data_IF_302282777834
#
_entry.id   IF_302282777834
#
_cell.length_a   1.000
_cell.length_b   1.000
_cell.length_c   1.000
_cell.angle_alpha   90.00
_cell.angle_beta   90.00
_cell.angle_gamma   90.00
#
_symmetry.space_group_name_H-M   'P 1'
#
loop_
_entity.id
_entity.type
_entity.pdbx_description
1 polymer ?
#
# COMPACT_ATOMS: atom_id res chain seq x y z
N UNK A 1 -3.41 14.32 2.52
CA UNK A 1 -2.60 13.34 3.53
C UNK A 1 -3.49 14.01 4.86
N UNK A 2 -4.54 13.69 5.54
CA UNK A 2 -5.55 14.10 5.95
C UNK A 2 -6.13 12.97 7.20
N UNK A 3 -5.58 11.94 6.66
CA UNK A 3 -6.02 10.19 7.80
C UNK A 3 -4.87 9.80 8.34
N UNK A 4 -3.70 10.08 8.18
CA UNK A 4 -2.84 9.62 9.08
C UNK A 4 -2.58 10.53 10.70
N UNK A 5 -3.43 10.10 11.65
CA UNK A 5 -3.00 11.00 12.24
C UNK A 5 -2.03 10.76 13.50
N UNK A 6 -1.12 9.43 13.58
CA UNK A 6 -0.24 8.94 14.24
C UNK A 6 1.27 9.64 13.65
N UNK A 7 2.24 10.43 14.10
CA UNK A 7 3.60 10.76 13.08
C UNK A 7 4.22 9.23 13.07
N UNK A 8 4.02 8.48 14.55
CA UNK A 8 4.96 6.94 14.74
C UNK A 8 4.66 6.10 13.53
N UNK A 9 3.35 6.02 13.03
CA UNK A 9 2.82 5.80 11.93
C UNK A 9 3.26 6.06 10.35
N UNK A 10 3.12 7.48 10.32
CA UNK A 10 3.89 7.95 9.03
C UNK A 10 5.51 7.45 8.81
N UNK A 11 6.32 7.79 10.48
CA UNK A 11 7.58 7.11 9.64
C UNK A 11 7.72 5.67 9.46
N UNK A 12 7.40 4.75 10.21
CA UNK A 12 6.84 3.53 9.74
C UNK A 12 6.85 3.38 8.78
N UNK A 13 5.67 3.70 8.23
CA UNK A 13 5.25 3.40 6.59
C UNK A 13 6.20 4.12 5.62
N UNK A 14 6.90 5.32 5.71
CA UNK A 14 8.28 5.93 5.18
C UNK A 14 9.01 4.88 4.67
N UNK A 15 9.65 4.27 6.65
CA UNK A 15 10.84 3.29 6.41
C UNK A 15 10.17 2.46 5.30
N UNK A 16 9.19 1.92 5.51
CA UNK A 16 8.48 0.53 4.20
C UNK A 16 8.91 0.78 3.19
N UNK A 17 8.44 2.17 2.63
CA UNK A 17 8.54 2.72 1.63
C UNK A 17 9.92 2.74 0.86
N UNK A 18 10.53 3.28 1.77
CA UNK A 18 12.25 3.55 1.63
C UNK A 18 12.96 1.76 1.42
N UNK A 19 12.35 0.97 2.39
CA UNK A 19 13.02 -0.61 2.08
C UNK A 19 12.23 -1.29 0.77
N UNK A 20 11.19 -0.90 0.37
CA UNK A 20 10.18 -1.66 -0.99
C UNK A 20 11.04 -0.60 -2.19
N UNK A 21 11.46 0.45 -2.72
CA UNK A 21 12.14 0.65 -3.24
C UNK A 21 13.54 0.16 -3.86
N UNK A 22 13.97 -0.33 -2.12
CA UNK A 22 15.24 -0.99 -2.41
C UNK A 22 14.74 -3.20 -2.95
N UNK A 23 13.39 -3.04 -3.19
CA UNK A 23 13.01 -4.31 -3.64
C UNK A 23 13.10 -4.94 -2.37
N UNK A 24 13.16 -4.81 -1.07
CA UNK A 24 12.87 -5.55 0.11
C UNK A 24 11.32 -5.28 0.69
N UNK A 25 10.73 -5.70 0.49
CA UNK A 25 8.90 -5.71 -0.26
C UNK A 25 8.67 -6.73 1.52
N UNK A 26 9.33 -7.39 2.53
CA UNK A 26 8.49 -8.17 3.20
C UNK A 26 7.42 -8.48 3.13
N UNK A 27 6.08 -8.50 3.90
CA UNK A 27 5.07 -9.19 3.89
C UNK A 27 3.70 -9.12 3.10
N UNK A 28 3.72 -9.02 1.59
CA UNK A 28 3.39 -8.69 0.82
C UNK A 28 2.31 -10.10 0.12
N UNK A 29 1.29 -9.56 -0.28
CA UNK A 29 0.22 -10.46 -0.68
C UNK A 29 -0.22 -9.83 -2.24
N UNK A 30 -0.39 -10.82 -2.98
CA UNK A 30 -1.41 -10.47 -4.44
C UNK A 30 -2.65 -10.49 -4.21
N UNK A 31 -3.49 -9.30 -4.26
CA UNK A 31 -4.79 -9.08 -4.20
C UNK A 31 -6.02 -8.98 -6.00
N UNK A 32 -4.88 -9.10 -6.97
CA UNK A 32 -5.45 -9.89 -7.96
C UNK A 32 -5.58 -8.36 -8.62
N UNK A 33 -5.51 -8.40 -10.21
CA UNK A 33 -5.39 -7.35 -11.49
C UNK A 33 -4.07 -6.92 -11.40
N UNK A 34 -3.18 -7.25 -10.94
CA UNK A 34 -1.72 -6.89 -10.91
C UNK A 34 -1.42 -5.83 -9.69
N UNK A 35 -2.27 -5.70 -8.50
CA UNK A 35 -2.53 -4.70 -7.27
C UNK A 35 -1.76 -5.95 -6.15
N UNK A 36 -1.16 -5.61 -5.28
CA UNK A 36 -0.38 -6.11 -4.46
C UNK A 36 -0.87 -5.31 -2.84
N UNK A 37 -1.09 -5.85 -1.65
CA UNK A 37 -0.70 -5.39 -0.30
C UNK A 37 0.43 -5.70 0.19
N UNK A 38 0.94 -4.41 0.72
CA UNK A 38 1.82 -4.40 2.12
C UNK A 38 0.78 -4.30 3.23
N UNK A 39 1.44 -5.43 4.47
CA UNK A 39 0.06 -5.85 5.30
C UNK A 39 1.69 -5.35 6.81
N UNK A 40 1.15 -4.95 7.23
CA UNK A 40 1.73 -4.15 8.22
C UNK A 40 1.48 -4.43 9.99
N UNK A 41 1.17 -5.55 10.69
CA UNK A 41 0.46 -5.52 11.56
C UNK A 41 1.17 -4.92 12.75
N UNK A 42 1.00 -3.55 13.09
CA UNK A 42 1.06 -2.72 13.96
C UNK A 42 -0.30 -1.83 14.04
N UNK A 43 -0.33 -1.31 15.53
CA UNK A 43 -1.34 -0.38 15.46
C UNK A 43 -2.72 -1.17 15.26
N UNK A 44 -3.89 -0.32 14.55
CA UNK A 44 -4.96 -0.98 13.65
C UNK A 44 -5.06 -2.17 12.79
N UNK A 45 -3.94 -2.48 12.32
CA UNK A 45 -3.30 -3.17 11.18
C UNK A 45 -3.84 -2.27 9.87
N UNK A 46 -2.59 -2.10 9.64
CA UNK A 46 -2.08 -0.73 8.27
C UNK A 46 -1.80 -2.07 7.08
N UNK A 47 -2.81 -1.49 5.91
CA UNK A 47 -2.63 -2.30 4.46
C UNK A 47 -2.22 -1.29 3.53
N UNK A 48 -0.70 -1.09 2.98
CA UNK A 48 -0.73 -0.18 1.78
C UNK A 48 -1.00 -0.91 0.33
N UNK A 49 -1.64 0.05 -0.75
CA UNK A 49 -1.39 -0.93 -2.18
C UNK A 49 -0.59 -0.48 -2.60
N UNK A 50 0.02 -1.46 -3.51
CA UNK A 50 0.97 -1.03 -4.89
C UNK A 50 0.66 -1.50 -6.07
N UNK A 51 1.16 -1.17 -6.82
CA UNK A 51 1.68 -1.65 -8.62
C UNK A 51 2.83 -1.52 -8.76
N UNK A 52 3.41 -2.86 -9.39
CA UNK A 52 5.09 -2.61 -9.59
C UNK A 52 4.85 -2.66 -11.19
N UNK A 53 5.24 -2.00 -11.76
CA UNK A 53 5.97 -1.66 -13.41
C UNK A 53 7.38 -1.48 -14.09
N UNK A 54 7.64 -2.59 -14.39
CA UNK A 54 8.72 -2.87 -14.34
C UNK A 54 9.47 -2.54 -12.83
N UNK A 55 10.87 -1.54 -13.36
CA UNK A 55 11.20 -0.80 -12.04
C UNK A 55 10.68 -0.08 -10.97
N UNK A 56 9.77 0.56 -11.54
CA UNK A 56 8.70 1.43 -10.69
C UNK A 56 7.62 1.10 -10.02
N UNK A 57 7.79 1.52 -8.37
CA UNK A 57 6.51 1.14 -7.49
C UNK A 57 5.71 1.84 -7.47
N UNK A 58 4.54 1.99 -7.68
CA UNK A 58 3.54 2.51 -7.48
C UNK A 58 2.46 2.85 -6.82
N UNK A 59 2.91 3.47 -5.75
CA UNK A 59 1.99 3.21 -4.31
C UNK A 59 0.18 3.86 -4.03
N UNK A 60 -0.33 3.43 -4.24
CA UNK A 60 -1.35 3.84 -3.93
C UNK A 60 -1.57 4.29 -2.70
N UNK A 61 -2.10 5.93 -2.39
CA UNK A 61 -2.57 6.06 -1.04
C UNK A 61 -3.97 6.15 -0.62
N UNK A 62 -4.54 4.87 -0.60
CA UNK A 62 -5.75 4.35 0.06
C UNK A 62 -5.85 3.27 0.89
N UNK A 63 -4.30 3.35 1.90
CA UNK A 63 -4.38 2.18 2.75
C UNK A 63 -5.06 3.08 4.09
N UNK A 64 -6.20 2.07 4.35
CA UNK A 64 -6.81 2.05 5.93
C UNK A 64 -6.34 1.24 7.12
N UNK A 65 -7.27 0.89 7.86
CA UNK A 65 -6.98 -0.40 8.55
C UNK A 65 -7.76 -1.38 8.33
N UNK A 66 -7.64 -2.73 8.98
CA UNK A 66 -8.24 -4.04 8.49
C UNK A 66 -9.69 -3.52 8.26
N UNK A 67 -10.28 -2.72 8.45
CA UNK A 67 -11.93 -2.42 8.95
C UNK A 67 -12.64 -2.12 7.04
N UNK A 68 -11.26 -1.39 6.46
CA UNK A 68 -11.73 -0.80 5.18
C UNK A 68 -11.06 -1.45 4.40
N UNK A 69 -10.16 -2.87 4.54
CA UNK A 69 -9.60 -3.42 4.00
C UNK A 69 -10.22 -3.69 1.85
N UNK A 70 -11.42 -4.28 2.33
CA UNK A 70 -12.24 -4.53 0.83
C UNK A 70 -12.41 -3.47 0.23
N UNK A 71 -13.26 -2.50 1.01
CA UNK A 71 -13.19 -0.68 0.73
C UNK A 71 -11.93 -0.69 -0.45
N UNK A 72 -10.56 -0.76 0.10
CA UNK A 72 -9.84 -0.07 -0.37
C UNK A 72 -8.90 -1.16 -1.34
N UNK A 73 -9.20 -2.17 -1.23
CA UNK A 73 -8.65 -3.26 -2.49
C UNK A 73 -9.42 -2.93 -3.87
N UNK A 74 -10.80 -2.71 -3.72
CA UNK A 74 -11.72 -1.71 -5.16
C UNK A 74 -10.99 -0.81 -5.67
N UNK A 75 -10.97 0.09 -4.44
CA UNK A 75 -10.38 1.46 -5.06
C UNK A 75 -8.84 1.16 -5.80
N UNK A 76 -8.13 0.43 -5.08
CA UNK A 76 -6.86 0.24 -5.50
C UNK A 76 -7.00 -0.25 -6.96
N UNK A 77 -7.43 -1.29 -7.24
CA UNK A 77 -7.11 -1.71 -8.42
C UNK A 77 -8.06 -0.94 -9.53
N UNK A 78 -9.30 -0.17 -9.15
CA UNK A 78 -9.91 1.01 -10.19
C UNK A 78 -8.80 1.95 -10.44
N UNK A 79 -7.86 2.62 -9.78
CA UNK A 79 -6.89 3.47 -9.47
C UNK A 79 -5.70 2.78 -10.57
N UNK A 80 -5.16 1.77 -10.22
CA UNK A 80 -4.46 0.40 -11.05
C UNK A 80 -4.70 0.54 -12.63
N UNK A 81 -6.09 0.55 -12.81
CA UNK A 81 -6.65 0.36 -13.88
C UNK A 81 -6.17 1.64 -14.75
N UNK A 82 -6.58 2.62 -13.95
CA UNK A 82 -6.42 4.46 -14.55
C UNK A 82 -5.15 4.66 -15.07
N UNK A 83 -3.48 4.17 -14.16
CA UNK A 83 -2.53 4.22 -14.82
C UNK A 83 -2.12 3.57 -16.08
N UNK A 84 -2.08 4.60 -17.09
CA UNK A 84 -1.78 4.29 -18.72
C UNK A 84 -0.08 4.18 -18.21
N UNK A 85 0.17 3.24 -19.13
CA UNK A 85 1.37 2.51 -19.32
C UNK A 85 2.65 3.71 -19.59
#
# INVERSE_FOLDING_TARGET
MSGIKDSKTRLRLARRLDKAQRGLFGDVQPVGEGVSEFREDFGPGWRMYFVQRGSALIVMLGGGDKSTQAKDIVKAKLLAATLED
#
